data_IF_850377740651
#
_entry.id   IF_850377740651
#
_cell.length_a   1.000
_cell.length_b   1.000
_cell.length_c   1.000
_cell.angle_alpha   90.00
_cell.angle_beta   90.00
_cell.angle_gamma   90.00
#
_symmetry.space_group_name_H-M   'P 1'
#
loop_
_entity.id
_entity.type
_entity.pdbx_description
1 polymer ?
#
# COMPACT_ATOMS: atom_id res chain seq x y z
N UNK A 1 14.40 11.22 -31.78
CA UNK A 1 13.96 9.94 -30.56
C UNK A 1 14.32 8.57 -29.81
N UNK A 2 14.72 7.71 -30.83
CA UNK A 2 15.70 6.54 -30.17
C UNK A 2 17.19 7.31 -30.47
N UNK A 3 17.57 8.10 -30.91
CA UNK A 3 19.12 8.29 -31.00
C UNK A 3 19.19 9.17 -29.57
N UNK A 4 18.68 9.96 -29.22
CA UNK A 4 17.90 10.65 -28.11
C UNK A 4 18.55 9.82 -26.81
N UNK A 5 17.62 8.96 -27.04
CA UNK A 5 18.31 7.95 -25.60
C UNK A 5 19.38 7.16 -25.79
N UNK A 6 20.05 6.85 -26.76
CA UNK A 6 21.22 6.15 -26.76
C UNK A 6 21.96 7.29 -26.77
N UNK A 7 21.95 8.34 -27.19
CA UNK A 7 22.97 9.27 -26.50
C UNK A 7 23.04 9.19 -25.11
N UNK A 8 22.06 9.39 -24.85
CA UNK A 8 21.80 9.96 -22.78
C UNK A 8 22.16 8.84 -22.15
N UNK A 9 21.99 7.33 -22.68
CA UNK A 9 22.37 6.12 -22.35
C UNK A 9 24.12 6.26 -22.17
N UNK A 10 24.74 6.39 -23.45
CA UNK A 10 25.84 6.26 -23.59
C UNK A 10 26.40 6.97 -22.45
N UNK A 11 25.74 8.71 -22.68
CA UNK A 11 26.67 9.66 -21.98
C UNK A 11 26.31 9.17 -20.11
N UNK A 12 25.33 8.66 -20.25
CA UNK A 12 25.07 8.25 -18.53
C UNK A 12 26.13 6.84 -17.74
N UNK A 13 26.31 5.68 -18.97
CA UNK A 13 27.93 5.00 -18.97
C UNK A 13 29.09 5.90 -18.96
N UNK A 14 29.18 6.87 -18.90
CA UNK A 14 30.65 7.80 -18.80
C UNK A 14 30.66 8.40 -17.23
N UNK A 15 29.48 8.60 -16.88
CA UNK A 15 29.32 9.07 -15.08
C UNK A 15 29.25 7.61 -14.00
N UNK A 16 29.72 6.21 -14.39
CA UNK A 16 29.38 5.07 -13.89
C UNK A 16 30.06 5.86 -12.80
N UNK A 17 31.91 5.90 -12.67
CA UNK A 17 32.95 5.90 -11.49
C UNK A 17 32.46 7.26 -10.63
N UNK A 18 31.36 8.16 -10.99
CA UNK A 18 31.15 9.35 -10.42
C UNK A 18 29.63 9.42 -9.75
N UNK A 19 28.50 8.37 -9.85
CA UNK A 19 27.50 7.81 -9.08
C UNK A 19 27.77 7.56 -7.61
N UNK A 20 28.72 7.48 -6.69
CA UNK A 20 28.73 7.56 -5.82
C UNK A 20 28.79 9.40 -5.17
N UNK A 21 28.32 9.94 -6.00
CA UNK A 21 28.08 11.35 -5.35
C UNK A 21 26.61 11.19 -5.72
N UNK A 22 25.85 11.69 -4.65
CA UNK A 22 24.08 11.81 -4.68
C UNK A 22 23.67 12.63 -5.76
N UNK A 23 24.40 14.17 -5.97
CA UNK A 23 24.18 15.06 -6.52
C UNK A 23 24.27 14.42 -7.90
N UNK A 24 25.09 13.91 -8.50
CA UNK A 24 25.47 13.28 -9.89
C UNK A 24 24.97 12.23 -10.03
N UNK A 25 24.42 11.30 -9.09
CA UNK A 25 23.06 9.85 -9.68
C UNK A 25 22.25 10.80 -9.71
N UNK A 26 21.58 11.97 -8.75
CA UNK A 26 20.44 11.96 -9.16
C UNK A 26 20.27 12.99 -10.41
N UNK A 27 21.07 13.32 -10.60
CA UNK A 27 20.77 14.11 -11.92
C UNK A 27 21.00 13.10 -13.41
N UNK A 28 21.85 12.05 -12.96
CA UNK A 28 22.00 11.18 -14.19
C UNK A 28 20.62 10.47 -14.30
N UNK A 29 20.08 9.70 -13.34
CA UNK A 29 18.52 9.24 -12.70
C UNK A 29 17.77 10.38 -13.51
N UNK A 30 17.31 11.39 -13.56
CA UNK A 30 16.67 12.46 -14.10
C UNK A 30 16.41 12.66 -15.60
N UNK A 31 17.97 12.57 -16.12
CA UNK A 31 18.05 12.38 -17.19
C UNK A 31 17.81 11.38 -18.46
N UNK A 32 18.06 10.44 -17.63
CA UNK A 32 17.61 8.49 -17.93
C UNK A 32 16.32 8.59 -17.61
N UNK A 33 15.43 9.04 -16.68
CA UNK A 33 13.87 9.36 -16.93
C UNK A 33 13.58 10.11 -18.27
N UNK A 34 13.81 11.25 -18.05
CA UNK A 34 13.16 12.28 -19.34
C UNK A 34 13.40 11.39 -20.90
N UNK A 35 14.81 10.92 -21.30
CA UNK A 35 15.22 10.27 -22.10
C UNK A 35 14.40 8.87 -22.29
N UNK A 36 13.82 8.30 -21.43
CA UNK A 36 13.23 7.15 -21.71
C UNK A 36 11.70 7.65 -22.22
N UNK A 37 11.38 8.87 -21.21
CA UNK A 37 9.56 9.13 -21.44
C UNK A 37 9.69 9.78 -22.90
N UNK A 38 10.43 10.39 -23.01
CA UNK A 38 10.43 11.10 -24.48
C UNK A 38 10.52 10.27 -25.92
N UNK A 39 12.04 9.47 -25.07
CA UNK A 39 11.97 8.32 -26.74
C UNK A 39 10.87 6.98 -26.38
N UNK A 40 10.36 6.64 -26.09
CA UNK A 40 9.71 5.68 -25.88
C UNK A 40 8.43 6.41 -25.55
N UNK A 41 6.80 6.22 -26.37
CA UNK A 41 6.04 6.67 -26.08
C UNK A 41 5.19 5.66 -25.20
N UNK A 42 4.31 6.48 -23.90
CA UNK A 42 3.53 5.76 -23.26
C UNK A 42 2.32 4.98 -24.02
N UNK A 43 2.23 3.48 -24.44
CA UNK A 43 1.35 3.04 -25.14
C UNK A 43 -0.32 3.59 -24.35
N UNK A 44 -1.04 3.90 -25.10
CA UNK A 44 -2.53 3.95 -25.04
C UNK A 44 -2.27 6.08 -25.27
N UNK A 45 -3.33 6.26 -25.14
CA UNK A 45 -4.24 7.75 -25.02
C UNK A 45 -3.28 8.44 -23.52
N UNK A 46 -3.21 9.83 -23.93
CA UNK A 46 -2.69 10.18 -22.37
C UNK A 46 -4.11 10.72 -21.65
N UNK A 47 -4.87 11.08 -21.86
CA UNK A 47 -5.97 11.02 -21.28
C UNK A 47 -6.53 9.76 -20.97
N UNK A 48 -6.79 8.84 -21.78
CA UNK A 48 -6.95 7.24 -21.38
C UNK A 48 -5.96 6.78 -20.33
N UNK A 49 -4.91 7.05 -20.22
CA UNK A 49 -4.13 7.21 -19.11
C UNK A 49 -4.38 7.32 -17.75
N UNK A 50 -4.37 8.71 -17.84
CA UNK A 50 -5.14 9.95 -16.76
C UNK A 50 -6.41 9.25 -16.54
N UNK A 51 -7.43 8.92 -17.24
CA UNK A 51 -8.65 8.55 -16.70
C UNK A 51 -8.61 7.44 -16.09
N UNK A 52 -8.25 6.32 -16.73
CA UNK A 52 -7.70 4.88 -15.52
C UNK A 52 -7.08 5.51 -14.36
N UNK A 53 -5.90 6.09 -14.50
CA UNK A 53 -5.62 6.21 -12.91
C UNK A 53 -6.05 7.04 -11.99
N UNK A 54 -7.11 8.08 -12.58
CA UNK A 54 -8.03 8.65 -11.45
C UNK A 54 -9.46 7.63 -11.12
N UNK A 55 -9.70 6.74 -12.15
CA UNK A 55 -10.60 5.51 -11.81
C UNK A 55 -9.83 4.74 -10.89
N UNK A 56 -8.92 4.19 -10.89
CA UNK A 56 -8.28 3.33 -9.79
C UNK A 56 -7.69 3.74 -8.94
N UNK A 57 -7.57 5.71 -8.52
CA UNK A 57 -7.30 5.99 -6.85
C UNK A 57 -8.78 6.01 -6.72
N UNK A 58 -9.83 6.46 -7.07
CA UNK A 58 -11.07 6.44 -6.63
C UNK A 58 -11.97 4.94 -6.29
N UNK A 59 -11.20 3.76 -6.93
CA UNK A 59 -11.56 2.66 -6.45
C UNK A 59 -11.07 2.44 -5.36
N UNK A 60 -9.63 3.03 -5.15
CA UNK A 60 -8.84 2.73 -3.94
C UNK A 60 -9.62 3.35 -3.23
N UNK A 61 -9.64 4.61 -2.67
CA UNK A 61 -10.17 5.15 -1.87
C UNK A 61 -11.83 5.18 -1.89
N UNK A 62 -12.23 4.90 -2.13
CA UNK A 62 -13.89 3.46 -1.97
C UNK A 62 -13.89 2.57 -1.38
N UNK A 63 -12.85 1.97 -1.66
CA UNK A 63 -12.78 0.39 -1.02
C UNK A 63 -12.29 0.94 0.35
N UNK A 64 -10.85 1.38 0.48
CA UNK A 64 -10.33 1.51 1.69
C UNK A 64 -11.59 2.37 2.96
N UNK A 65 -12.00 3.21 2.33
CA UNK A 65 -12.78 3.78 3.19
C UNK A 65 -13.90 3.18 3.84
N UNK A 66 -14.77 1.88 2.55
CA UNK A 66 -15.32 1.36 3.07
C UNK A 66 -14.92 0.03 3.93
N UNK A 67 -13.68 -0.28 3.66
CA UNK A 67 -13.25 -1.73 4.61
C UNK A 67 -12.76 -1.01 6.16
N UNK A 68 -12.57 0.12 6.21
CA UNK A 68 -12.18 0.96 7.42
C UNK A 68 -13.35 1.23 8.26
N UNK A 69 -14.52 1.21 7.60
CA UNK A 69 -15.97 1.69 8.00
C UNK A 69 -16.83 -0.26 8.43
N UNK A 70 -16.30 -0.83 7.85
CA UNK A 70 -16.66 -2.40 8.01
C UNK A 70 -15.97 -3.48 8.42
N UNK A 71 -14.51 -2.96 9.02
CA UNK A 71 -13.55 -3.70 9.45
C UNK A 71 -14.18 -4.80 10.50
N UNK A 72 -15.05 -4.82 11.41
CA UNK A 72 -15.56 -5.20 12.33
C UNK A 72 -15.85 -6.22 11.94
N UNK A 73 -16.77 -6.65 10.71
CA UNK A 73 -17.77 -7.40 10.08
C UNK A 73 -16.99 -8.52 9.54
N UNK A 74 -17.34 -9.68 9.47
CA UNK A 74 -17.07 -10.13 8.31
C UNK A 74 -16.97 -10.35 6.90
N UNK A 75 -16.57 -9.52 6.67
CA UNK A 75 -16.64 -8.44 5.43
C UNK A 75 -15.16 -9.38 4.58
N UNK A 76 -15.41 -9.38 3.08
CA UNK A 76 -14.45 -9.98 2.24
C UNK A 76 -13.99 -8.60 1.25
N UNK A 77 -12.21 -9.15 0.59
CA UNK A 77 -12.09 -8.26 -0.77
C UNK A 77 -13.05 -8.10 -1.47
N UNK A 78 -13.32 -9.07 -1.69
CA UNK A 78 -14.94 -8.98 -2.97
C UNK A 78 -16.02 -8.38 -2.51
N UNK A 79 -16.50 -8.18 -1.36
CA UNK A 79 -17.44 -6.93 -0.86
C UNK A 79 -17.12 -5.42 -0.96
N UNK A 80 -15.76 -5.49 -0.83
CA UNK A 80 -15.42 -4.15 -1.05
C UNK A 80 -14.83 -3.36 -2.24
N UNK A 81 -14.52 -4.63 -2.96
CA UNK A 81 -14.83 -4.54 -4.43
C UNK A 81 -16.44 -4.04 -5.09
N UNK A 82 -17.55 -5.26 -4.65
CA UNK A 82 -18.68 -4.66 -4.99
C UNK A 82 -19.01 -2.82 -4.46
N UNK A 83 -18.98 -2.92 -3.18
CA UNK A 83 -18.89 -1.94 -2.91
C UNK A 83 -18.39 -0.53 -3.44
N UNK A 84 -17.11 -0.66 -3.73
CA UNK A 84 -16.16 0.52 -5.02
C UNK A 84 -16.75 0.22 -6.34
N UNK A 85 -17.79 -0.29 -6.34
CA UNK A 85 -18.50 0.00 -7.98
C UNK A 85 -17.51 -0.97 -9.05
N UNK A 86 -16.61 -2.18 -8.50
CA UNK A 86 -15.73 -2.57 -9.16
C UNK A 86 -15.65 -4.44 -8.86
N UNK A 87 -14.75 -4.87 -10.18
CA UNK A 87 -14.91 -6.51 -9.96
C UNK A 87 -13.12 -6.53 -9.09
N UNK A 88 -13.13 -7.55 -8.60
CA UNK A 88 -11.82 -8.08 -7.86
C UNK A 88 -10.84 -7.55 -8.33
N UNK A 89 -10.40 -7.49 -9.48
CA UNK A 89 -9.57 -7.82 -10.65
C UNK A 89 -9.34 -6.41 -10.88
N UNK A 90 -9.96 -5.71 -10.84
CA UNK A 90 -10.34 -4.09 -10.67
C UNK A 90 -9.62 -3.63 -9.47
N UNK A 91 -10.34 -4.27 -8.42
CA UNK A 91 -9.53 -3.48 -7.01
C UNK A 91 -8.15 -4.17 -6.88
N UNK A 92 -7.68 -5.62 -7.11
CA UNK A 92 -6.77 -5.37 -7.38
C UNK A 92 -5.49 -4.86 -7.74
N UNK A 93 -5.46 -4.56 -9.43
CA UNK A 93 -5.15 -3.17 -9.43
C UNK A 93 -4.79 -1.90 -9.42
N UNK A 94 -6.00 -1.66 -8.71
CA UNK A 94 -6.14 -0.40 -8.16
C UNK A 94 -5.37 -0.19 -6.57
N UNK A 95 -5.14 -1.51 -5.98
CA UNK A 95 -4.29 -1.64 -5.01
C UNK A 95 -2.67 -1.30 -5.52
N UNK A 96 -2.34 -2.40 -6.10
CA UNK A 96 -1.50 -2.87 -7.01
C UNK A 96 -1.23 -0.91 -7.50
N UNK A 97 -1.37 -0.19 -7.78
CA UNK A 97 -1.34 1.31 -8.07
C UNK A 97 -1.15 2.47 -7.03
N UNK A 98 -2.22 1.94 -6.10
CA UNK A 98 -2.26 3.17 -4.76
C UNK A 98 -2.13 2.79 -3.86
N UNK A 99 -1.60 1.77 -3.64
CA UNK A 99 -1.67 0.97 -2.36
C UNK A 99 -0.65 1.60 -1.11
N UNK A 100 -0.22 2.28 -0.43
CA UNK A 100 0.81 2.93 0.52
C UNK A 100 1.42 2.18 1.67
N UNK A 101 0.20 1.71 2.18
CA UNK A 101 0.23 0.70 3.30
C UNK A 101 -0.22 -0.51 3.16
N UNK A 102 -0.86 -0.91 2.01
CA UNK A 102 -0.77 -2.61 1.76
C UNK A 102 -0.54 -2.48 -0.24
N UNK A 103 -0.12 -3.29 -0.64
CA UNK A 103 -0.51 -3.84 -2.58
C UNK A 103 -1.78 -4.52 -2.52
N UNK A 104 -2.26 -5.23 -1.02
CA UNK A 104 -3.11 -6.48 -1.69
C UNK A 104 -4.84 -5.71 -0.90
N UNK A 105 -5.82 -5.54 -1.48
CA UNK A 105 -6.69 -5.62 -0.35
C UNK A 105 -6.91 -6.42 0.21
N UNK A 106 -6.67 -7.81 0.63
CA UNK A 106 -6.52 -8.31 2.55
C UNK A 106 -5.58 -7.92 3.11
N UNK A 107 -4.38 -7.36 2.82
CA UNK A 107 -3.33 -6.83 3.38
C UNK A 107 -3.96 -5.70 3.89
N UNK A 108 -4.55 -4.69 3.36
CA UNK A 108 -5.49 -3.30 4.21
C UNK A 108 -6.03 -3.76 4.95
N UNK A 109 -6.80 -4.97 4.78
CA UNK A 109 -8.42 -5.37 5.71
C UNK A 109 -7.81 -5.65 7.01
N UNK A 110 -6.56 -6.72 7.08
CA UNK A 110 -5.60 -6.97 8.35
C UNK A 110 -5.13 -5.47 8.96
N UNK A 111 -4.39 -4.85 8.05
CA UNK A 111 -3.89 -3.53 8.42
C UNK A 111 -5.18 -3.02 9.39
N UNK A 112 -6.65 -2.39 8.83
CA UNK A 112 -7.85 -1.94 8.92
C UNK A 112 -7.88 -2.78 10.64
N UNK A 113 -8.02 -4.21 10.79
CA UNK A 113 -8.13 -4.72 11.67
C UNK A 113 -7.66 -5.02 12.78
N UNK A 114 -5.96 -4.91 12.40
CA UNK A 114 -4.62 -4.47 13.71
C UNK A 114 -4.75 -3.14 14.19
N UNK A 115 -5.37 -2.11 13.65
CA UNK A 115 -5.66 -0.82 14.20
C UNK A 115 -6.63 -0.48 14.91
N UNK A 116 -7.76 -1.20 14.18
CA UNK A 116 -8.81 -0.94 15.32
C UNK A 116 -8.69 -1.98 16.79
N UNK A 117 -7.86 -3.09 16.62
CA UNK A 117 -7.79 -3.94 17.99
C UNK A 117 -6.93 -3.14 18.91
N UNK A 118 -6.19 -1.99 17.86
CA UNK A 118 -5.02 -1.46 18.69
C UNK A 118 -5.98 -0.73 20.05
N UNK A 119 -6.48 0.55 19.17
CA UNK A 119 -7.48 1.37 20.01
C UNK A 119 -8.79 0.99 20.98
N UNK A 120 -9.05 -0.54 20.93
CA UNK A 120 -9.63 -1.09 21.63
C UNK A 120 -8.87 -1.97 22.72
N UNK A 121 -7.17 -2.53 22.73
CA UNK A 121 -6.32 -2.68 23.90
C UNK A 121 -6.14 -0.83 24.05
N UNK A 122 -6.19 -0.20 23.65
CA UNK A 122 -5.59 1.22 24.66
C UNK A 122 -6.98 1.49 25.62
N UNK A 123 -8.24 1.39 25.06
CA UNK A 123 -9.26 1.89 25.74
C UNK A 123 -9.80 0.90 26.54
N UNK A 124 -9.19 -0.77 26.75
CA UNK A 124 -9.58 -1.59 27.39
C UNK A 124 -8.97 -1.59 29.25
N UNK A 125 -10.05 -2.62 30.36
CA UNK A 125 -9.01 -2.48 31.37
C UNK A 125 -7.93 -3.62 31.42
N UNK A 126 -6.55 -4.09 31.70
CA UNK A 126 -5.58 -4.92 31.64
C UNK A 126 -6.11 -6.16 32.74
N UNK A 127 -6.88 -5.65 33.98
CA UNK A 127 -7.45 -6.71 34.51
C UNK A 127 -8.53 -7.43 34.19
N UNK A 128 -9.26 -7.27 33.46
CA UNK A 128 -10.01 -8.09 32.63
C UNK A 128 -10.44 -8.23 30.80
N UNK A 129 -9.44 -7.50 30.38
CA UNK A 129 -9.56 -8.14 29.06
C UNK A 129 -8.17 -8.44 28.46
N UNK A 130 -8.37 -9.54 27.89
CA UNK A 130 -7.28 -10.52 27.31
C UNK A 130 -6.47 -9.88 25.93
N UNK A 131 -5.55 -10.27 25.47
CA UNK A 131 -5.08 -9.81 24.19
C UNK A 131 -5.57 -11.16 22.84
N UNK A 132 -5.97 -12.26 23.17
CA UNK A 132 -6.69 -13.09 22.80
C UNK A 132 -7.85 -13.09 22.35
N UNK A 133 -8.79 -12.38 23.18
CA UNK A 133 -10.10 -12.04 23.39
C UNK A 133 -10.07 -10.41 21.91
N UNK A 134 -9.37 -10.07 22.14
CA UNK A 134 -9.75 -8.41 21.25
C UNK A 134 -9.13 -9.18 19.90
N UNK A 135 -7.82 -10.29 19.73
CA UNK A 135 -7.50 -10.40 18.30
C UNK A 135 -8.81 -11.57 18.04
N UNK A 136 -9.21 -12.73 18.91
CA UNK A 136 -10.89 -12.79 18.12
C UNK A 136 -11.61 -12.12 17.80
N UNK A 137 -11.78 -11.23 18.55
CA UNK A 137 -13.11 -10.16 18.12
C UNK A 137 -12.63 -9.38 16.74
N UNK A 138 -11.49 -9.22 16.29
CA UNK A 138 -10.89 -8.49 15.39
C UNK A 138 -11.13 -9.57 14.31
N UNK A 139 -11.14 -10.56 14.26
CA UNK A 139 -11.27 -11.58 13.10
C UNK A 139 -9.83 -12.47 13.22
N UNK A 140 -8.93 -12.12 14.45
CA UNK A 140 -7.87 -13.34 14.13
C UNK A 140 -7.62 -14.16 14.86
N UNK A 141 -8.15 -15.87 14.11
CA UNK A 141 -7.68 -17.12 14.69
C UNK A 141 -6.75 -17.41 15.24
N UNK A 142 -5.61 -17.03 14.83
CA UNK A 142 -4.39 -17.16 15.38
C UNK A 142 -3.73 -16.03 16.34
N UNK A 143 -3.29 -16.45 17.37
CA UNK A 143 -3.02 -15.34 17.98
C UNK A 143 -0.90 -14.60 17.79
N UNK A 144 -0.40 -15.91 17.54
CA UNK A 144 0.98 -15.62 17.38
C UNK A 144 0.81 -14.84 15.82
N UNK A 145 -0.12 -14.99 14.92
CA UNK A 145 -0.18 -13.99 13.49
C UNK A 145 -0.79 -12.79 13.88
N UNK A 146 -1.96 -12.43 14.60
CA UNK A 146 -2.16 -11.47 15.55
C UNK A 146 -0.75 -10.64 16.10
N UNK A 147 0.17 -11.19 16.64
CA UNK A 147 0.69 -10.66 17.77
C UNK A 147 2.09 -10.06 16.17
N UNK A 148 2.67 -10.96 15.31
CA UNK A 148 3.12 -10.74 14.10
C UNK A 148 2.88 -9.13 13.34
N UNK A 149 1.39 -9.33 12.64
CA UNK A 149 0.37 -8.26 12.36
C UNK A 149 0.73 -6.68 13.11
N UNK A 150 0.42 -7.19 14.74
CA UNK A 150 0.75 -5.89 15.47
C UNK A 150 1.95 -5.14 15.44
N UNK A 151 3.05 -5.91 15.98
CA UNK A 151 4.33 -6.07 15.79
C UNK A 151 4.94 -5.28 14.21
N UNK A 152 4.61 -5.40 13.64
CA UNK A 152 4.50 -4.81 12.06
C UNK A 152 4.32 -3.64 12.20
N UNK A 153 3.11 -3.46 12.34
CA UNK A 153 2.34 -1.87 12.55
C UNK A 153 2.68 -1.52 13.22
N UNK A 154 2.85 -1.44 15.15
CA UNK A 154 3.15 -0.36 15.79
C UNK A 154 4.55 -0.74 16.93
N UNK A 155 5.46 -1.75 16.18
CA UNK A 155 6.58 -2.22 16.65
C UNK A 155 6.63 -2.22 18.57
N UNK A 156 5.52 -2.44 18.78
CA UNK A 156 5.69 -2.54 20.24
C UNK A 156 4.95 -4.30 20.54
N UNK A 157 4.89 -4.91 21.43
CA UNK A 157 4.04 -5.61 21.56
C UNK A 157 2.47 -5.50 22.08
N UNK A 158 1.42 -6.33 21.78
CA UNK A 158 0.07 -5.64 22.23
C UNK A 158 -0.25 -5.95 23.70
N UNK A 159 0.44 -6.68 24.44
CA UNK A 159 0.58 -6.77 26.07
C UNK A 159 1.13 -5.00 26.52
N UNK A 160 2.21 -4.62 26.02
CA UNK A 160 2.54 -3.32 26.33
C UNK A 160 1.60 -2.17 26.30
N UNK A 161 0.68 -2.42 25.33
CA UNK A 161 -0.39 -1.27 25.32
C UNK A 161 -1.85 -1.34 26.15
N UNK A 162 -1.64 -2.83 26.23
CA UNK A 162 -2.39 -2.87 27.00
C UNK A 162 -2.80 -2.33 28.76
N UNK A 163 -1.19 -2.54 29.37
CA UNK A 163 -0.65 -2.52 30.36
C UNK A 163 -0.32 -0.63 30.19
N UNK A 164 -0.44 -0.11 29.22
CA UNK A 164 -0.22 1.54 29.45
C UNK A 164 -1.63 2.21 30.23
#
# INVERSE_FOLDING_TARGET
MREYWLATLRWAFTQLPLLAEPLVRAHVHRALVSATLEAFPLAGDPRERRASAVAQAAIYSAATRWMDDHASLPVTADDAARAAGTSAAGLRRAFAANGHLSATPEGYLELARVSAAHADLVASDPTRTTIAEVALRWGFADLPRFIAAYRAAYRTHPSATLER
#
